data_IF_548638832989
#
_entry.id   IF_548638832989
#
_cell.length_a   1.000
_cell.length_b   1.000
_cell.length_c   1.000
_cell.angle_alpha   90.00
_cell.angle_beta   90.00
_cell.angle_gamma   90.00
#
_symmetry.space_group_name_H-M   'P 1'
#
loop_
_entity.id
_entity.type
_entity.pdbx_description
1 polymer ?
#
# COMPACT_ATOMS: atom_id res chain seq x y z
N UNK A 1 14.46 -34.21 10.82
CA UNK A 1 13.76 -32.80 10.96
C UNK A 1 14.04 -31.98 9.68
N UNK A 2 13.12 -31.65 8.94
CA UNK A 2 13.47 -31.10 7.20
C UNK A 2 13.86 -29.54 7.84
N UNK A 3 14.96 -29.16 8.38
CA UNK A 3 15.03 -27.60 8.36
C UNK A 3 14.70 -27.30 6.82
N UNK A 4 13.15 -26.22 6.95
CA UNK A 4 12.64 -26.03 5.42
C UNK A 4 13.76 -24.84 6.03
N UNK A 5 14.45 -24.21 4.48
CA UNK A 5 15.26 -23.33 4.46
C UNK A 5 14.99 -22.00 4.43
N UNK A 6 14.79 -21.21 5.50
CA UNK A 6 14.21 -19.95 5.18
C UNK A 6 14.45 -18.84 3.86
N UNK A 7 13.79 -17.95 3.77
CA UNK A 7 13.71 -17.24 2.21
C UNK A 7 14.88 -16.29 3.00
N UNK A 8 15.32 -15.94 2.11
CA UNK A 8 16.45 -14.58 1.91
C UNK A 8 15.47 -13.35 1.84
N UNK A 9 15.02 -12.83 3.00
CA UNK A 9 14.32 -11.25 2.25
C UNK A 9 15.27 -10.47 2.28
N UNK A 10 15.43 -9.60 1.31
CA UNK A 10 15.72 -7.94 1.26
C UNK A 10 15.09 -6.99 0.92
N UNK A 11 15.47 -5.61 1.14
CA UNK A 11 14.75 -4.59 1.79
C UNK A 11 15.45 -3.33 0.54
N UNK A 12 15.03 -3.16 -0.34
CA UNK A 12 15.14 -1.91 -0.84
C UNK A 12 14.86 -0.38 -0.71
N UNK A 13 15.36 0.64 -0.51
CA UNK A 13 15.62 1.40 0.47
C UNK A 13 15.25 1.46 1.87
N UNK A 14 16.21 2.36 2.28
CA UNK A 14 16.88 2.38 3.87
C UNK A 14 16.35 3.37 4.51
N UNK A 15 15.27 4.49 4.31
CA UNK A 15 14.24 4.87 4.38
C UNK A 15 13.55 4.91 5.82
N UNK A 16 12.96 5.55 6.53
CA UNK A 16 11.86 5.16 7.73
C UNK A 16 11.25 3.76 7.60
N UNK A 17 10.43 3.76 6.70
CA UNK A 17 9.48 2.47 6.08
C UNK A 17 10.59 1.34 5.47
N UNK A 18 11.43 1.33 5.22
CA UNK A 18 12.31 0.46 4.76
C UNK A 18 12.98 -0.34 6.27
N UNK A 19 13.70 0.46 7.21
CA UNK A 19 13.81 0.47 8.53
C UNK A 19 12.50 -0.58 9.21
N UNK A 20 11.27 -0.23 9.05
CA UNK A 20 10.17 -0.98 9.70
C UNK A 20 10.04 -2.24 8.81
N UNK A 21 10.27 -2.41 7.65
CA UNK A 21 10.38 -3.87 6.71
C UNK A 21 11.40 -4.75 7.21
N UNK A 22 12.93 -4.24 7.67
CA UNK A 22 14.02 -4.99 7.97
C UNK A 22 13.50 -5.25 9.19
N UNK A 23 12.83 -4.68 9.96
CA UNK A 23 12.34 -4.98 11.20
C UNK A 23 11.56 -6.14 11.12
N UNK A 24 10.28 -6.66 10.21
CA UNK A 24 9.41 -7.45 9.93
C UNK A 24 10.00 -8.63 9.96
N UNK A 25 11.04 -8.68 8.34
CA UNK A 25 11.52 -9.50 8.20
C UNK A 25 12.82 -10.20 9.23
N UNK A 26 13.59 -9.60 10.36
CA UNK A 26 14.46 -10.03 11.06
C UNK A 26 13.31 -10.89 12.04
N UNK A 27 11.87 -10.56 12.24
CA UNK A 27 11.29 -11.02 13.46
C UNK A 27 10.18 -12.36 12.83
N UNK A 28 10.27 -12.67 10.98
CA UNK A 28 9.46 -13.80 10.60
C UNK A 28 10.11 -15.10 10.21
N UNK A 29 9.30 -16.10 11.25
CA UNK A 29 10.27 -17.28 11.18
C UNK A 29 10.41 -17.78 10.40
N UNK A 30 9.80 -18.00 8.99
CA UNK A 30 9.95 -18.45 7.63
C UNK A 30 10.91 -17.37 6.83
N UNK A 31 11.48 -16.63 7.18
CA UNK A 31 12.14 -15.85 6.24
C UNK A 31 13.99 -15.41 7.20
N UNK A 32 14.87 -14.51 6.62
CA UNK A 32 15.56 -13.37 7.20
C UNK A 32 16.17 -12.21 6.41
N UNK A 33 16.41 -11.59 7.06
CA UNK A 33 16.82 -10.18 6.42
C UNK A 33 18.26 -10.63 5.85
N UNK A 34 18.16 -10.97 4.82
CA UNK A 34 19.92 -11.36 4.04
C UNK A 34 20.29 -9.81 3.53
N UNK A 35 19.89 -8.77 2.96
CA UNK A 35 20.18 -7.70 2.61
C UNK A 35 19.41 -6.72 2.58
N UNK A 36 20.00 -5.57 2.46
CA UNK A 36 19.49 -4.00 2.35
C UNK A 36 20.09 -3.42 1.49
N UNK A 37 19.31 -2.88 0.62
CA UNK A 37 19.63 -2.07 -0.50
C UNK A 37 19.38 -0.95 -0.50
N UNK A 38 20.35 0.37 -0.62
CA UNK A 38 19.97 1.87 -1.43
C UNK A 38 21.34 2.47 -2.19
N UNK A 39 20.84 3.63 -2.64
CA UNK A 39 21.62 4.39 -3.60
C UNK A 39 22.79 5.10 -2.53
N UNK A 40 22.39 5.27 -1.40
CA UNK A 40 23.50 5.78 -0.56
C UNK A 40 23.61 4.25 0.70
N UNK A 41 24.93 3.79 -0.07
CA UNK A 41 25.84 2.88 0.48
C UNK A 41 25.49 3.03 2.13
N UNK A 42 26.18 4.35 2.66
CA UNK A 42 26.03 4.42 4.38
C UNK A 42 25.01 4.39 4.69
N UNK A 43 23.67 4.73 4.26
CA UNK A 43 22.19 4.20 4.80
C UNK A 43 22.17 2.60 4.83
N UNK A 44 22.73 2.12 3.57
CA UNK A 44 22.48 0.57 3.76
C UNK A 44 22.85 -0.14 4.97
N UNK A 45 24.09 0.01 4.64
CA UNK A 45 25.02 -0.29 6.14
C UNK A 45 24.23 0.19 7.26
N UNK A 46 24.13 1.50 7.89
CA UNK A 46 23.93 1.74 9.07
C UNK A 46 22.28 0.98 9.44
N UNK A 47 21.32 0.21 8.33
CA UNK A 47 20.16 -0.68 8.62
C UNK A 47 20.71 -2.19 8.34
N UNK A 48 21.53 -2.32 7.39
CA UNK A 48 22.00 -3.86 7.51
C UNK A 48 22.87 -4.04 8.91
N UNK A 49 23.50 -3.51 9.31
CA UNK A 49 24.17 -3.58 11.11
C UNK A 49 23.45 -3.94 11.75
N UNK A 50 22.09 -3.32 11.93
CA UNK A 50 21.35 -3.76 12.82
C UNK A 50 20.66 -4.77 13.13
N UNK A 51 20.73 -5.86 12.20
CA UNK A 51 19.80 -6.77 11.59
C UNK A 51 21.17 -8.53 11.47
N UNK A 52 22.43 -7.52 10.90
CA UNK A 52 23.23 -8.56 10.91
C UNK A 52 23.43 -9.16 9.03
N UNK A 53 22.80 -7.88 8.73
CA UNK A 53 22.32 -8.27 6.81
C UNK A 53 23.67 -7.45 6.00
N UNK A 54 23.53 -8.29 4.53
CA UNK A 54 24.60 -7.07 3.96
C UNK A 54 23.99 -6.16 3.44
N UNK A 55 25.19 -5.27 3.16
CA UNK A 55 24.67 -3.91 2.82
C UNK A 55 24.96 -3.74 0.76
N UNK A 56 23.79 -3.13 0.16
CA UNK A 56 24.57 -3.04 -0.90
C UNK A 56 24.11 -1.51 -1.87
N UNK A 57 24.87 -0.92 -2.89
CA UNK A 57 24.57 0.21 -3.24
C UNK A 57 24.60 -0.19 -4.98
N UNK A 58 24.32 -1.78 -5.15
CA UNK A 58 24.38 -1.64 -6.50
C UNK A 58 22.98 -3.05 -6.08
N UNK A 59 21.86 -2.54 -6.92
CA UNK A 59 20.77 -3.33 -7.18
C UNK A 59 20.53 -4.94 -7.70
N UNK A 60 21.49 -5.11 -8.98
CA UNK A 60 21.88 -6.27 -9.63
C UNK A 60 22.63 -7.31 -8.44
N UNK A 61 23.45 -6.96 -7.57
CA UNK A 61 24.35 -7.66 -6.80
C UNK A 61 23.50 -7.67 -5.57
N UNK A 62 22.70 -6.91 -5.39
CA UNK A 62 21.35 -7.08 -3.95
C UNK A 62 20.66 -8.10 -4.31
N UNK A 63 20.36 -8.23 -5.66
CA UNK A 63 19.21 -9.30 -5.99
C UNK A 63 19.55 -10.69 -5.93
N UNK A 64 20.96 -10.87 -6.15
CA UNK A 64 22.05 -11.90 -6.08
C UNK A 64 21.77 -12.55 -4.55
N UNK A 65 21.59 -11.55 -3.81
CA UNK A 65 21.65 -12.09 -2.17
C UNK A 65 20.35 -12.24 -1.78
N UNK A 66 19.41 -12.54 -2.41
CA UNK A 66 18.20 -12.25 -1.85
C UNK A 66 17.21 -13.62 -2.62
N UNK A 67 16.06 -14.10 -2.40
CA UNK A 67 14.67 -14.61 -2.69
C UNK A 67 13.64 -14.13 -3.18
N UNK A 68 13.38 -13.11 -1.65
CA UNK A 68 12.34 -12.00 -1.81
C UNK A 68 13.29 -10.71 -1.71
N UNK A 69 11.86 -9.79 -2.58
CA UNK A 69 12.17 -8.21 -2.49
C UNK A 69 10.95 -7.24 -1.75
N UNK A 70 11.25 -6.63 -0.83
CA UNK A 70 10.36 -5.48 -0.72
C UNK A 70 10.85 -4.14 -1.34
N UNK A 71 10.07 -3.53 -1.73
CA UNK A 71 10.62 -2.12 -2.06
C UNK A 71 9.57 -1.10 -1.36
N UNK A 72 10.78 -0.42 -0.46
CA UNK A 72 10.21 0.61 0.08
C UNK A 72 11.31 1.97 -0.18
N UNK A 73 11.62 2.03 -1.43
CA UNK A 73 12.66 3.41 -1.66
C UNK A 73 10.86 4.26 -2.48
N UNK A 74 11.44 5.61 -3.20
CA UNK A 74 10.55 6.83 -3.34
C UNK A 74 9.81 5.64 -4.60
N UNK A 75 8.32 6.31 -4.49
CA UNK A 75 7.20 5.60 -5.34
C UNK A 75 8.10 6.24 -7.15
N UNK A 76 8.26 6.65 -7.31
CA UNK A 76 9.28 7.16 -8.76
C UNK A 76 10.18 6.13 -8.98
N UNK A 77 10.33 5.51 -8.19
CA UNK A 77 11.81 4.17 -8.25
C UNK A 77 10.70 2.93 -8.53
N UNK A 78 9.68 2.82 -8.33
CA UNK A 78 8.86 1.27 -7.54
C UNK A 78 8.71 0.49 -9.49
N UNK A 79 8.11 1.03 -10.56
CA UNK A 79 7.85 0.71 -11.72
C UNK A 79 9.47 0.27 -12.17
N UNK A 80 10.21 0.88 -12.25
CA UNK A 80 11.89 0.35 -12.92
C UNK A 80 12.34 -0.89 -11.79
N UNK A 81 12.10 -0.70 -10.70
CA UNK A 81 12.87 -1.70 -9.57
C UNK A 81 11.88 -3.03 -8.90
N UNK A 82 10.80 -3.06 -9.47
CA UNK A 82 9.45 -4.01 -9.55
C UNK A 82 10.16 -4.81 -10.71
N UNK A 83 10.08 -4.55 -12.04
CA UNK A 83 10.46 -5.08 -13.23
C UNK A 83 11.94 -5.88 -13.17
N UNK A 84 12.08 -4.95 -12.77
CA UNK A 84 13.97 -5.93 -12.83
C UNK A 84 13.88 -6.35 -11.53
N UNK A 85 13.24 -6.30 -10.66
CA UNK A 85 13.25 -7.52 -9.74
C UNK A 85 12.49 -8.91 -10.15
N UNK A 86 11.36 -8.51 -10.46
CA UNK A 86 11.00 -9.34 -11.44
C UNK A 86 11.49 -10.22 -12.40
N UNK A 87 11.97 -9.76 -12.91
CA UNK A 87 12.58 -10.35 -13.79
C UNK A 87 13.99 -11.30 -13.89
N UNK A 88 14.78 -10.52 -12.65
CA UNK A 88 15.55 -11.38 -12.21
C UNK A 88 15.16 -13.13 -11.69
N UNK A 89 13.86 -12.97 -11.43
CA UNK A 89 13.31 -14.17 -10.92
C UNK A 89 12.55 -14.17 -9.20
N UNK A 90 12.39 -12.52 -8.85
CA UNK A 90 12.23 -12.42 -7.52
C UNK A 90 10.73 -12.22 -7.14
N UNK A 91 10.05 -12.39 -6.11
CA UNK A 91 8.83 -12.59 -5.97
C UNK A 91 9.04 -11.28 -4.77
N UNK A 92 8.05 -9.91 -5.27
CA UNK A 92 8.49 -8.54 -4.87
C UNK A 92 6.77 -8.32 -4.36
N UNK A 93 7.03 -7.66 -3.16
CA UNK A 93 6.38 -6.49 -2.61
C UNK A 93 6.57 -5.36 -2.81
N UNK A 94 5.74 -4.21 -3.83
CA UNK A 94 5.88 -3.36 -3.66
C UNK A 94 4.96 -2.14 -2.91
N UNK A 95 5.99 -1.37 -1.95
CA UNK A 95 5.10 -0.24 -0.97
C UNK A 95 4.07 0.59 -2.28
N UNK A 96 3.06 1.10 -1.76
CA UNK A 96 2.33 1.94 -2.53
C UNK A 96 2.87 3.26 -3.28
N UNK A 97 2.22 3.65 -3.86
CA UNK A 97 1.61 2.82 -5.31
C UNK A 97 2.34 1.92 -5.93
N UNK A 98 1.82 1.16 -6.97
CA UNK A 98 3.25 -0.05 -7.35
C UNK A 98 3.80 1.08 -8.25
N UNK A 99 2.79 2.08 -9.14
CA UNK A 99 3.76 3.07 -10.04
C UNK A 99 3.45 4.46 -9.81
N UNK A 100 3.80 5.20 -10.34
CA UNK A 100 3.78 6.83 -10.77
C UNK A 100 2.74 7.05 -11.56
N UNK A 101 2.49 5.71 -12.51
CA UNK A 101 1.76 5.93 -14.23
C UNK A 101 1.41 5.02 -14.27
N UNK A 102 -0.03 4.66 -14.94
CA UNK A 102 -1.03 4.17 -15.12
C UNK A 102 0.16 2.71 -16.17
N UNK A 103 0.73 3.45 -17.43
CA UNK A 103 1.68 2.26 -18.22
C UNK A 103 3.00 1.49 -17.38
N UNK A 104 3.24 2.34 -16.85
CA UNK A 104 4.19 1.61 -15.18
C UNK A 104 3.56 0.45 -15.25
N UNK A 105 2.51 1.07 -13.94
CA UNK A 105 1.82 -0.36 -13.31
C UNK A 105 1.41 -1.37 -14.43
N UNK A 106 1.02 -0.91 -15.59
CA UNK A 106 0.53 -2.17 -16.41
C UNK A 106 2.24 -2.77 -16.31
N UNK A 107 2.92 -2.47 -17.26
CA UNK A 107 4.54 -3.10 -17.12
C UNK A 107 4.92 -4.27 -15.83
N UNK A 108 4.57 -3.80 -14.92
CA UNK A 108 4.87 -4.33 -13.54
C UNK A 108 3.94 -5.34 -13.25
N UNK A 109 3.01 -5.84 -14.33
CA UNK A 109 1.77 -6.91 -13.57
C UNK A 109 2.15 -7.47 -14.75
N UNK A 110 2.41 -7.08 -15.71
CA UNK A 110 3.11 -7.98 -17.20
C UNK A 110 4.16 -8.69 -16.85
N UNK A 111 5.41 -7.66 -16.01
CA UNK A 111 6.42 -8.44 -15.75
C UNK A 111 6.23 -9.57 -15.09
N UNK A 112 5.40 -9.54 -13.64
CA UNK A 112 4.84 -10.11 -12.74
C UNK A 112 4.00 -11.64 -13.36
N UNK A 113 3.54 -11.28 -14.52
CA UNK A 113 2.36 -12.66 -15.17
C UNK A 113 4.00 -13.18 -15.33
N UNK A 114 5.10 -12.61 -16.81
CA UNK A 114 5.89 -13.48 -17.34
C UNK A 114 7.35 -13.94 -16.69
N UNK A 115 7.46 -14.13 -15.43
CA UNK A 115 8.61 -14.25 -13.94
C UNK A 115 7.41 -15.37 -14.13
N UNK A 116 6.17 -15.37 -13.64
CA UNK A 116 5.69 -16.23 -12.80
C UNK A 116 5.75 -15.96 -10.74
N UNK A 117 6.26 -15.19 -10.89
CA UNK A 117 6.48 -14.52 -9.36
C UNK A 117 5.49 -13.92 -8.69
N UNK A 118 5.19 -13.81 -7.46
CA UNK A 118 4.46 -13.13 -6.55
C UNK A 118 4.60 -11.49 -6.97
N UNK A 119 3.49 -10.84 -7.09
CA UNK A 119 3.57 -9.41 -6.99
C UNK A 119 2.22 -9.13 -5.71
N UNK A 120 2.84 -8.36 -4.98
CA UNK A 120 2.31 -7.97 -3.95
C UNK A 120 2.09 -6.27 -3.87
N UNK A 121 1.22 -6.01 -2.87
CA UNK A 121 1.44 -4.29 -2.77
C UNK A 121 1.09 -4.13 -1.13
N UNK A 122 1.63 -2.96 -0.81
CA UNK A 122 1.67 -2.39 0.45
C UNK A 122 0.52 -1.44 0.78
N UNK A 123 -0.31 -2.10 0.56
CA UNK A 123 -2.07 -1.50 1.12
C UNK A 123 -2.25 -2.01 2.43
N UNK A 124 -1.68 -1.91 3.09
CA UNK A 124 -1.61 -2.42 4.92
C UNK A 124 -3.18 -2.30 5.32
N UNK A 125 -4.33 -1.20 4.93
CA UNK A 125 -5.24 -0.92 5.48
C UNK A 125 -6.45 -1.96 4.93
N UNK A 126 -6.04 -2.58 3.94
CA UNK A 126 -6.94 -3.93 3.39
C UNK A 126 -7.10 -4.85 4.67
N UNK A 127 -5.82 -5.52 5.27
CA UNK A 127 -5.90 -5.98 6.60
C UNK A 127 -6.91 -5.37 7.50
N UNK A 128 -6.66 -4.15 7.70
CA UNK A 128 -7.34 -3.96 8.57
C UNK A 128 -9.08 -3.71 8.56
N UNK A 129 -9.76 -3.62 7.16
CA UNK A 129 -10.98 -3.63 7.03
C UNK A 129 -10.85 -5.52 6.96
N UNK A 130 -10.27 -6.31 6.53
CA UNK A 130 -10.60 -7.92 6.44
C UNK A 130 -10.67 -8.18 7.94
N UNK A 131 -9.63 -7.39 9.02
CA UNK A 131 -10.12 -7.71 10.77
C UNK A 131 -11.30 -7.65 10.68
N UNK A 132 -11.53 -6.31 10.21
CA UNK A 132 -13.16 -5.80 10.72
C UNK A 132 -14.08 -6.63 10.44
N UNK A 133 -13.73 -7.74 9.13
CA UNK A 133 -15.29 -7.90 8.48
C UNK A 133 -16.18 -7.22 7.68
N UNK A 134 -15.11 -5.87 7.23
CA UNK A 134 -15.99 -5.01 6.23
C UNK A 134 -16.14 -5.20 4.59
N UNK A 135 -15.29 -6.39 4.40
CA UNK A 135 -15.19 -7.08 3.00
C UNK A 135 -16.42 -8.10 3.02
N UNK A 136 -16.81 -8.74 4.40
CA UNK A 136 -18.33 -9.63 3.85
C UNK A 136 -19.32 -8.93 4.18
N UNK A 137 -19.61 -7.36 3.83
CA UNK A 137 -20.72 -6.55 4.31
C UNK A 137 -21.71 -7.24 3.03
N UNK A 138 -22.73 -7.30 3.87
CA UNK A 138 -24.03 -8.24 2.13
C UNK A 138 -24.35 -6.86 1.30
N UNK A 139 -24.17 -5.66 1.85
CA UNK A 139 -24.57 -4.58 1.00
C UNK A 139 -23.36 -4.14 0.45
N UNK A 140 -23.78 -3.28 -0.81
CA UNK A 140 -22.95 -2.61 -1.49
C UNK A 140 -22.67 -0.99 -1.14
N UNK A 141 -21.50 -0.15 -0.21
CA UNK A 141 -21.69 1.43 -0.45
C UNK A 141 -22.79 1.72 -1.09
N UNK A 142 -23.22 2.82 -0.64
CA UNK A 142 -23.96 3.66 -1.47
C UNK A 142 -23.43 5.47 -1.56
N UNK A 143 -21.96 5.51 -0.31
CA UNK A 143 -21.69 6.51 -0.81
C UNK A 143 -20.13 6.12 0.41
N UNK A 144 -18.97 6.46 -0.02
CA UNK A 144 -18.14 6.76 0.90
C UNK A 144 -17.39 7.94 0.64
N UNK A 145 -17.18 8.44 2.06
CA UNK A 145 -15.99 9.35 2.97
C UNK A 145 -15.58 9.25 3.62
N UNK A 146 -13.86 9.64 2.75
CA UNK A 146 -12.63 9.57 3.48
C UNK A 146 -12.09 11.08 3.79
N UNK A 147 -11.44 10.89 4.56
CA UNK A 147 -10.90 12.17 5.12
C UNK A 147 -9.04 11.93 5.36
N UNK A 148 -8.14 12.26 4.57
CA UNK A 148 -6.91 12.30 5.34
C UNK A 148 -5.99 13.69 5.38
N UNK A 149 -5.98 14.18 6.83
CA UNK A 149 -5.03 15.24 7.12
C UNK A 149 -3.52 15.04 7.92
N UNK A 150 -2.86 16.19 7.55
CA UNK A 150 -1.66 15.99 8.15
C UNK A 150 -0.66 17.31 8.36
N UNK A 151 -0.04 17.33 9.29
CA UNK A 151 1.37 18.30 8.92
C UNK A 151 1.95 18.03 7.83
N UNK A 152 2.85 19.11 7.22
CA UNK A 152 3.87 19.66 6.81
C UNK A 152 5.41 18.50 7.03
N UNK A 153 5.47 17.63 6.71
CA UNK A 153 7.04 16.75 6.96
C UNK A 153 7.89 16.31 6.27
N UNK A 154 7.70 17.48 4.85
CA UNK A 154 8.74 16.74 3.36
C UNK A 154 8.70 15.18 3.01
N UNK A 155 8.37 14.54 3.39
CA UNK A 155 7.72 13.43 3.13
C UNK A 155 6.82 13.21 1.76
N UNK A 156 7.00 12.83 0.92
CA UNK A 156 5.94 12.40 -0.26
C UNK A 156 6.12 13.78 -1.02
N UNK A 157 6.64 14.81 -0.80
CA UNK A 157 7.14 15.93 -1.78
C UNK A 157 7.32 15.86 -3.45
N UNK A 158 7.86 14.47 -3.44
CA UNK A 158 7.92 13.96 -4.98
C UNK A 158 6.80 13.61 -5.88
N UNK A 159 5.68 13.35 -4.96
CA UNK A 159 4.16 13.08 -5.66
C UNK A 159 3.14 14.19 -4.89
N UNK A 160 1.77 14.08 -5.57
CA UNK A 160 0.86 14.43 -5.47
C UNK A 160 0.30 13.98 -3.98
N UNK A 161 -0.19 14.56 -3.34
CA UNK A 161 -0.98 14.29 -1.93
C UNK A 161 -1.72 12.84 -2.15
N UNK A 162 -2.32 13.13 -3.10
CA UNK A 162 -3.45 12.03 -2.97
C UNK A 162 -2.27 10.79 -3.75
N UNK A 163 -1.19 10.41 -4.41
CA UNK A 163 -0.71 9.58 -4.39
C UNK A 163 0.05 9.40 -2.89
N UNK A 164 0.42 9.57 -2.35
CA UNK A 164 1.00 9.70 -0.82
C UNK A 164 0.14 9.32 0.46
N UNK A 165 -1.48 10.06 0.21
CA UNK A 165 -2.57 9.90 1.25
C UNK A 165 -3.86 9.04 0.86
N UNK A 166 -4.34 10.11 -0.51
CA UNK A 166 -5.61 9.70 -0.64
C UNK A 166 -5.34 7.43 -1.23
N UNK A 167 -4.43 7.34 -1.86
CA UNK A 167 -4.09 6.03 -2.44
C UNK A 167 -4.87 4.85 -1.38
N UNK A 168 -4.44 4.61 -0.49
CA UNK A 168 -5.21 4.42 0.88
C UNK A 168 -6.39 3.95 0.82
N UNK A 169 -7.49 5.67 0.73
CA UNK A 169 -8.52 5.57 0.94
C UNK A 169 -9.55 4.85 -0.66
N UNK A 170 -8.30 5.34 -1.60
CA UNK A 170 -8.94 5.10 -2.90
C UNK A 170 -8.81 3.27 -3.08
N UNK A 171 -7.67 2.68 -2.68
CA UNK A 171 -7.98 1.29 -2.32
C UNK A 171 -8.90 0.40 -2.13
N UNK A 172 -8.95 0.79 -0.50
CA UNK A 172 -10.25 0.71 0.12
C UNK A 172 -11.73 0.68 -0.60
N UNK A 173 -11.70 1.94 -1.29
CA UNK A 173 -13.34 2.05 -1.63
C UNK A 173 -13.32 1.37 -3.24
N UNK A 174 -12.27 1.35 -3.96
CA UNK A 174 -12.33 0.78 -5.12
C UNK A 174 -12.75 -0.88 -5.06
N UNK A 175 -12.29 -1.63 -3.69
CA UNK A 175 -12.44 -2.94 -2.86
C UNK A 175 -13.55 -3.59 -2.71
N UNK A 176 -14.38 -1.85 -1.84
CA UNK A 176 -15.74 -2.21 -1.18
C UNK A 176 -16.91 -2.03 -2.83
N UNK A 177 -16.63 -1.00 -3.40
CA UNK A 177 -17.51 -1.38 -4.76
C UNK A 177 -17.22 -2.02 -5.92
N UNK A 178 -15.95 -2.49 -6.39
CA UNK A 178 -15.54 -3.70 -7.43
C UNK A 178 -16.34 -3.46 -8.71
N UNK A 179 -15.99 -2.19 -8.71
CA UNK A 179 -16.21 -0.96 -10.20
C UNK A 179 -15.38 -0.02 -10.18
N UNK A 180 -15.38 0.36 -11.43
CA UNK A 180 -14.61 1.22 -12.19
C UNK A 180 -15.54 2.96 -11.89
N UNK A 181 -15.17 4.17 -11.83
CA UNK A 181 -15.97 5.60 -11.71
C UNK A 181 -15.88 5.77 -13.19
N UNK A 182 -17.09 6.26 -13.02
CA UNK A 182 -18.01 6.79 -14.47
C UNK A 182 -17.55 8.42 -14.88
N UNK A 183 -17.49 8.71 -13.78
CA UNK A 183 -16.72 9.87 -13.95
C UNK A 183 -15.80 11.06 -12.80
N UNK A 184 -15.21 11.42 -13.07
CA UNK A 184 -14.46 12.40 -11.28
C UNK A 184 -14.22 13.81 -11.68
N UNK A 185 -14.46 14.37 -10.39
CA UNK A 185 -14.00 15.73 -10.52
C UNK A 185 -12.99 16.11 -9.13
N UNK A 186 -12.38 16.91 -9.18
CA UNK A 186 -11.78 17.58 -8.14
C UNK A 186 -11.09 19.01 -8.24
N UNK A 187 -11.00 19.34 -7.06
CA UNK A 187 -10.30 21.10 -6.90
C UNK A 187 -9.33 20.15 -5.82
N UNK A 188 -7.77 20.70 -6.67
CA UNK A 188 -6.51 21.04 -5.94
C UNK A 188 -5.98 22.50 -5.55
N UNK A 189 -4.85 22.38 -4.90
CA UNK A 189 -4.09 23.45 -3.96
C UNK A 189 -2.47 22.92 -3.88
N UNK A 190 -1.65 23.57 -4.63
CA UNK A 190 -0.11 23.65 -4.27
C UNK A 190 0.34 24.55 -3.62
N UNK A 191 0.94 24.69 -2.11
CA UNK A 191 1.78 25.40 -1.45
C UNK A 191 3.25 25.28 -0.96
N UNK A 192 3.74 23.81 -1.26
CA UNK A 192 4.96 23.66 -0.94
C UNK A 192 5.32 23.29 -1.90
N UNK A 193 5.26 23.14 -3.26
CA UNK A 193 5.68 22.74 -4.24
C UNK A 193 5.22 22.63 -5.76
N UNK A 194 5.49 21.17 -5.95
CA UNK A 194 4.99 21.34 -7.73
C UNK A 194 3.60 20.27 -7.73
N UNK A 195 3.65 20.04 -6.80
CA UNK A 195 2.36 18.60 -6.68
C UNK A 195 1.36 19.30 -6.11
N UNK A 196 0.26 19.16 -5.72
CA UNK A 196 -1.02 18.89 -4.97
C UNK A 196 -0.61 18.90 -3.42
N UNK A 197 -0.94 19.65 -2.88
CA UNK A 197 -0.57 19.62 -0.93
C UNK A 197 -1.91 19.45 -0.10
N UNK A 198 -2.75 19.56 -1.16
CA UNK A 198 -4.22 19.37 -0.81
C UNK A 198 -5.40 19.76 -2.22
N UNK A 199 -6.25 18.10 -1.66
CA UNK A 199 -7.01 18.15 -2.76
C UNK A 199 -8.61 17.68 -2.06
N UNK A 200 -9.53 17.88 -3.01
CA UNK A 200 -10.95 17.65 -2.32
C UNK A 200 -11.40 16.94 -3.90
N UNK A 201 -11.99 15.74 -3.88
CA UNK A 201 -12.64 14.53 -4.89
C UNK A 201 -13.87 13.95 -4.71
N UNK A 202 -14.80 13.90 -6.25
CA UNK A 202 -15.82 12.77 -6.17
C UNK A 202 -15.63 12.32 -7.49
N UNK A 203 -16.03 11.08 -7.44
CA UNK A 203 -15.79 9.92 -8.04
C UNK A 203 -17.42 8.65 -7.69
N UNK A 204 -18.12 9.56 -9.61
CA UNK A 204 -19.00 8.48 -9.43
C UNK A 204 -19.30 7.58 -10.09
N UNK A 205 -20.54 6.34 -9.61
CA UNK A 205 -20.12 5.39 -10.12
C UNK A 205 -21.41 4.53 -11.05
N UNK A 206 -21.18 3.30 -11.85
CA UNK A 206 -22.40 3.20 -12.41
C UNK A 206 -23.28 2.76 -11.41
N UNK A 207 -22.76 2.09 -10.84
CA UNK A 207 -24.47 1.23 -9.36
C UNK A 207 -24.75 2.76 -9.04
N UNK A 208 -24.28 3.94 -9.28
CA UNK A 208 -25.00 5.42 -8.45
C UNK A 208 -23.78 5.51 -7.31
N UNK A 209 -22.86 5.02 -6.94
CA UNK A 209 -22.39 4.83 -5.44
C UNK A 209 -21.79 6.88 -6.14
N UNK A 210 -21.22 6.75 -4.48
CA UNK A 210 -20.31 8.17 -4.60
C UNK A 210 -19.27 7.76 -3.57
N UNK A 211 -18.07 8.51 -4.09
CA UNK A 211 -16.61 8.06 -3.30
C UNK A 211 -16.29 9.66 -3.41
N UNK A 212 -16.12 10.03 -2.11
CA UNK A 212 -15.75 11.35 -1.78
C UNK A 212 -14.08 11.46 -1.48
N UNK A 213 -13.06 11.21 -1.72
CA UNK A 213 -11.47 11.84 -0.78
C UNK A 213 -11.06 13.16 -0.73
N UNK A 214 -10.86 13.36 0.43
CA UNK A 214 -10.18 14.75 0.68
C UNK A 214 -8.89 14.52 1.03
N UNK A 215 -8.17 14.68 0.84
CA UNK A 215 -6.79 14.67 1.65
C UNK A 215 -5.62 16.00 1.94
N UNK A 216 -4.83 16.14 2.62
CA UNK A 216 -4.09 17.40 2.74
C UNK A 216 -2.75 17.15 3.75
N UNK A 217 -1.75 17.44 3.48
CA UNK A 217 -0.50 17.10 4.11
C UNK A 217 -0.08 18.52 4.59
N UNK A 218 -0.49 19.36 4.24
CA UNK A 218 -0.51 21.17 5.79
C UNK A 218 -1.84 21.17 6.63
N UNK A 219 -2.16 20.35 7.08
CA UNK A 219 -3.07 20.56 7.79
C UNK A 219 -2.59 20.54 9.55
N UNK A 220 -2.92 21.44 10.50
CA UNK A 220 -2.46 21.70 11.71
C UNK A 220 -1.78 19.74 12.54
N UNK A 221 -3.17 19.14 11.94
CA UNK A 221 -3.46 17.95 13.29
C UNK A 221 -3.59 16.91 11.76
N UNK A 222 -3.30 15.51 12.24
CA UNK A 222 -3.62 13.81 12.12
C UNK A 222 -4.79 13.98 12.01
N UNK A 223 -5.50 13.53 10.88
CA UNK A 223 -7.02 12.64 10.81
C UNK A 223 -6.79 11.72 10.01
N UNK A 224 -7.47 10.53 10.04
CA UNK A 224 -7.75 9.93 8.89
C UNK A 224 -9.14 8.81 9.35
N UNK A 225 -10.05 9.41 8.37
CA UNK A 225 -11.33 8.58 9.18
C UNK A 225 -11.98 8.30 7.69
N UNK A 226 -12.78 7.10 7.52
CA UNK A 226 -13.64 7.27 6.87
C UNK A 226 -14.78 6.54 7.50
N UNK A 227 -16.22 7.28 6.26
CA UNK A 227 -17.84 6.78 6.50
C UNK A 227 -17.72 5.93 5.18
N UNK A 228 -18.54 5.00 5.59
CA UNK A 228 -18.96 4.19 4.48
C UNK A 228 -20.73 4.04 4.62
N UNK A 229 -21.45 4.31 4.21
CA UNK A 229 -23.01 4.51 4.02
C UNK A 229 -23.61 3.37 2.88
N UNK A 230 -24.39 2.24 3.99
CA UNK A 230 -24.95 1.41 2.98
C UNK A 230 -25.90 1.79 3.30
N UNK A 231 -27.06 1.33 2.25
CA UNK A 231 -28.87 1.06 2.89
C UNK A 231 -29.67 1.05 3.95
N UNK A 232 -28.61 0.23 4.57
CA UNK A 232 -29.26 -0.51 6.41
C UNK A 232 -28.74 0.54 7.04
N UNK A 233 -27.63 1.67 6.97
CA UNK A 233 -27.14 2.39 7.95
C UNK A 233 -25.29 2.89 7.60
N UNK A 234 -24.99 3.34 8.82
CA UNK A 234 -23.29 3.54 8.41
C UNK A 234 -22.32 2.82 9.03
N UNK A 235 -20.65 2.84 8.61
CA UNK A 235 -20.10 2.57 9.55
C UNK A 235 -19.05 3.60 9.20
N UNK A 236 -18.60 4.26 10.65
CA UNK A 236 -17.32 5.51 10.62
C UNK A 236 -16.21 4.12 11.21
N UNK A 237 -15.33 4.93 10.96
CA UNK A 237 -13.50 4.06 10.93
C UNK A 237 -13.02 5.70 11.41
N UNK A 238 -12.11 5.35 12.33
CA UNK A 238 -11.07 6.05 12.76
C UNK A 238 -9.67 5.47 12.81
N UNK A 239 -9.18 5.35 12.01
CA UNK A 239 -7.78 5.27 11.91
C UNK A 239 -6.07 5.12 12.53
N UNK A 240 -6.68 6.45 13.49
CA UNK A 240 -5.73 6.92 14.23
C UNK A 240 -5.77 6.33 15.72
N UNK A 241 -7.28 6.71 15.64
CA UNK A 241 -7.68 6.00 17.35
C UNK A 241 -7.98 4.11 17.24
N UNK A 242 -7.88 3.66 15.79
CA UNK A 242 -8.33 2.56 15.51
C UNK A 242 -9.54 2.05 16.43
N UNK A 243 -10.79 2.72 15.98
CA UNK A 243 -11.72 2.23 16.10
C UNK A 243 -13.31 2.39 15.57
N UNK A 244 -14.01 1.50 15.34
CA UNK A 244 -15.67 2.75 14.40
C UNK A 244 -16.60 2.28 15.05
N UNK A 245 -17.60 3.09 14.68
CA UNK A 245 -19.08 3.35 14.72
C UNK A 245 -20.14 2.19 14.13
N UNK A 246 -20.42 1.67 14.27
CA UNK A 246 -21.60 1.08 13.22
C UNK A 246 -22.89 1.06 13.68
N UNK A 247 -23.81 1.70 12.46
CA UNK A 247 -25.20 1.92 12.59
C UNK A 247 -26.38 0.12 11.82
N UNK A 248 -24.89 -0.01 11.20
CA UNK A 248 -25.93 -1.19 10.38
C UNK A 248 -26.05 -2.68 11.03
N UNK A 249 -26.97 -3.39 10.46
CA UNK A 249 -27.08 -4.63 11.16
C UNK A 249 -25.67 -5.64 11.33
N UNK A 250 -25.12 -5.28 10.03
CA UNK A 250 -23.77 -6.19 9.82
C UNK A 250 -22.95 -6.46 11.64
N UNK A 251 -22.39 -7.67 11.50
CA UNK A 251 -21.40 -8.16 12.43
C UNK A 251 -20.22 -7.60 12.07
N UNK A 252 -19.67 -6.14 12.87
CA UNK A 252 -18.35 -5.91 12.39
C UNK A 252 -17.19 -6.53 13.65
N UNK A 253 -16.24 -7.02 13.67
CA UNK A 253 -15.49 -7.46 15.08
C UNK A 253 -14.93 -6.26 15.60
N UNK A 254 -15.33 -5.77 17.17
CA UNK A 254 -14.76 -4.83 17.82
C UNK A 254 -13.48 -4.95 18.22
N UNK A 255 -12.96 -6.11 18.59
CA UNK A 255 -11.33 -6.16 18.53
C UNK A 255 -10.36 -6.52 17.71
N UNK A 256 -10.73 -5.80 16.45
CA UNK A 256 -9.87 -6.35 15.03
C UNK A 256 -8.74 -5.20 15.59
N UNK A 257 -8.38 -3.86 16.13
CA UNK A 257 -7.40 -3.42 16.83
C UNK A 257 -6.29 -4.45 17.25
N UNK A 258 -6.57 -5.11 17.89
CA UNK A 258 -5.97 -6.34 19.18
C UNK A 258 -5.79 -7.47 18.26
N UNK A 259 -6.45 -8.13 17.17
CA UNK A 259 -5.84 -8.82 15.78
C UNK A 259 -5.18 -8.06 15.15
N UNK A 260 -5.00 -6.93 14.45
CA UNK A 260 -4.15 -6.45 13.53
C UNK A 260 -3.76 -5.57 13.97
N UNK A 261 -2.77 -5.62 15.12
CA UNK A 261 -1.83 -4.65 15.64
C UNK A 261 -0.44 -3.89 14.75
N UNK A 262 -0.01 -5.17 14.38
CA UNK A 262 1.13 -5.02 13.29
C UNK A 262 0.75 -5.22 11.83
N UNK A 263 -0.37 -4.47 10.87
CA UNK A 263 -0.54 -4.56 10.08
C UNK A 263 0.35 -4.78 9.08
N UNK A 264 1.59 -3.81 8.87
CA UNK A 264 3.18 -4.13 7.91
C UNK A 264 3.24 -5.65 8.02
N UNK A 265 3.51 -6.14 9.60
CA UNK A 265 4.23 -7.51 9.20
C UNK A 265 2.85 -8.36 9.00
N UNK A 266 2.10 -8.48 8.90
CA UNK A 266 1.06 -9.16 8.37
C UNK A 266 1.08 -9.53 7.38
N UNK A 267 1.16 -7.89 6.58
CA UNK A 267 1.06 -7.90 5.05
C UNK A 267 2.31 -8.58 4.52
N UNK A 268 3.75 -8.22 5.31
CA UNK A 268 4.76 -9.18 5.26
C UNK A 268 4.28 -10.81 5.29
N UNK A 269 4.12 -11.22 5.86
CA UNK A 269 3.92 -12.35 6.58
C UNK A 269 2.81 -12.76 5.29
N UNK A 270 1.49 -12.58 5.28
CA UNK A 270 1.07 -13.12 4.16
C UNK A 270 1.34 -12.73 2.32
N UNK A 271 2.35 -11.74 2.21
CA UNK A 271 3.29 -11.82 0.91
C UNK A 271 3.97 -13.24 0.74
N UNK A 272 4.68 -13.69 1.85
CA UNK A 272 5.25 -15.03 2.16
C UNK A 272 4.46 -16.34 1.80
N UNK A 273 3.13 -16.08 2.80
CA UNK A 273 2.35 -17.18 2.25
C UNK A 273 1.93 -17.87 1.24
N UNK A 274 1.89 -16.42 0.15
CA UNK A 274 1.46 -16.94 -1.61
C UNK A 274 2.94 -16.95 -2.00
N UNK A 275 3.84 -16.36 -1.65
CA UNK A 275 5.34 -17.09 -2.45
C UNK A 275 5.46 -18.95 -1.62
N UNK A 276 5.04 -18.88 -0.60
CA UNK A 276 5.56 -20.45 -0.55
C UNK A 276 4.43 -21.07 -0.72
N UNK A 277 3.05 -20.47 -1.51
CA UNK A 277 2.21 -21.62 -1.77
C UNK A 277 1.24 -21.79 -0.74
N UNK A 278 0.82 -21.33 0.29
CA UNK A 278 0.29 -21.34 1.84
C UNK A 278 -0.80 -20.81 1.29
N UNK A 279 -0.93 -19.70 0.59
CA UNK A 279 -2.18 -18.82 0.31
C UNK A 279 -2.06 -19.04 -1.42
N UNK A 280 -3.25 -18.54 -2.75
CA UNK A 280 -3.35 -18.82 -3.63
C UNK A 280 -2.98 -17.55 -4.07
N UNK A 281 -2.72 -16.14 -3.19
CA UNK A 281 -2.73 -15.11 -4.06
C UNK A 281 -1.88 -13.96 -2.93
N UNK A 282 -1.61 -12.88 -2.92
CA UNK A 282 -1.29 -11.81 -2.10
C UNK A 282 -2.87 -11.65 -1.36
N UNK A 283 -2.26 -10.43 -0.34
CA UNK A 283 -3.65 -9.98 0.17
C UNK A 283 -4.15 -8.79 -0.81
N UNK A 284 -2.87 -8.19 -1.86
CA UNK A 284 -3.33 -6.94 -2.57
C UNK A 284 -2.28 -7.33 -4.25
N UNK A 285 -3.15 -7.50 -4.79
CA UNK A 285 -2.66 -8.10 -6.02
C UNK A 285 -1.51 -6.82 -6.95
N UNK A 286 -1.36 -6.80 -8.00
CA UNK A 286 -1.10 -5.78 -9.14
C UNK A 286 -2.23 -4.86 -9.36
N UNK A 287 -3.03 -5.74 -10.22
CA UNK A 287 -3.76 -4.91 -10.90
C UNK A 287 -5.06 -4.38 -9.49
N UNK A 288 -5.16 -4.94 -8.62
CA UNK A 288 -6.16 -4.33 -7.57
C UNK A 288 -5.42 -2.74 -7.22
N UNK A 289 -3.75 -2.97 -7.00
CA UNK A 289 -3.16 -2.08 -6.98
C UNK A 289 -3.02 -0.66 -8.32
N UNK A 290 -3.01 -1.60 -9.06
CA UNK A 290 -3.38 -0.59 -10.48
C UNK A 290 -4.70 -0.07 -10.59
N UNK A 291 -5.35 -0.44 -10.24
CA UNK A 291 -7.17 0.18 -9.71
C UNK A 291 -7.33 1.24 -8.99
N UNK A 292 -6.68 1.60 -7.98
CA UNK A 292 -6.28 1.85 -6.86
C UNK A 292 -5.32 3.24 -7.37
N UNK A 293 -4.45 3.19 -8.05
CA UNK A 293 -3.69 4.15 -8.81
C UNK A 293 -4.16 4.91 -9.69
N UNK A 294 -5.09 4.02 -10.83
CA UNK A 294 -5.73 4.65 -11.93
C UNK A 294 -6.79 5.71 -11.30
N UNK A 295 -7.57 5.36 -10.23
CA UNK A 295 -8.68 6.67 -9.31
C UNK A 295 -8.06 7.95 -9.09
N UNK A 296 -6.57 7.21 -8.59
CA UNK A 296 -5.92 8.79 -8.37
C UNK A 296 -5.06 9.79 -8.76
N UNK A 297 -5.00 8.74 -10.70
CA UNK A 297 -4.44 9.28 -11.56
C UNK A 297 -6.27 10.14 -12.05
N UNK A 298 -6.66 9.72 -12.33
CA UNK A 298 -8.11 10.70 -12.69
C UNK A 298 -8.38 11.54 -12.03
N UNK A 299 -8.09 11.76 -10.31
CA UNK A 299 -8.03 12.71 -9.48
C UNK A 299 -7.21 13.85 -9.80
N UNK A 300 -5.86 13.10 -10.23
CA UNK A 300 -5.16 14.46 -10.22
C UNK A 300 -5.17 15.54 -11.80
N UNK A 301 -5.67 14.28 -12.28
CA UNK A 301 -5.96 15.39 -13.72
C UNK A 301 -7.21 16.02 -13.85
N UNK A 302 -8.20 15.56 -13.12
CA UNK A 302 -9.00 16.49 -13.02
C UNK A 302 -9.24 17.64 -12.13
N UNK A 303 -8.12 18.12 -11.36
CA UNK A 303 -8.09 19.17 -10.45
C UNK A 303 -6.42 19.75 -11.09
N UNK A 304 -6.24 19.94 -11.78
CA UNK A 304 -5.28 20.79 -13.04
C UNK A 304 -5.84 21.60 -13.59
#
# INVERSE_FOLDING_TARGET
MNTTQKLRGGVAGAGAFGANHAGKYAGEPRATLAAVFDIDLARADALADQHGAAAFADFDAFLNAVDVVTLACPASTHGVLARKALAAGKSVLVEKPIATTHDEGVAVIAAAKASGRVLALGHQERLVFAAMGLFEAPETPTLIEARREGPWSGRGADVSVTLDLSIHDADLAMTLLGEKPVSVTAQGRSEKGAFFDAIDSEARFASGAVVRLASTRIAPERKRVMRIVYPSGEVRVDFVARTFENSTPFRLDPEFADRMRDPLGANVSRFLDAVLGVSPRPPVTGEEGLAALDLILAIDAAAS
#
